data_IF_469702033729
#
_entry.id   IF_469702033729
#
_cell.length_a   1.000
_cell.length_b   1.000
_cell.length_c   1.000
_cell.angle_alpha   90.00
_cell.angle_beta   90.00
_cell.angle_gamma   90.00
#
_symmetry.space_group_name_H-M   'P 1'
#
loop_
_entity.id
_entity.type
_entity.pdbx_description
1 polymer ?
#
# COMPACT_ATOMS: atom_id res chain seq x y z
N UNK A 1 9.28 8.67 -18.55
CA UNK A 1 10.37 8.07 -18.02
C UNK A 1 10.49 6.94 -18.18
N UNK A 2 11.08 6.05 -18.79
CA UNK A 2 10.60 4.40 -18.50
C UNK A 2 11.80 4.50 -16.83
N UNK A 3 11.35 4.55 -15.78
CA UNK A 3 11.70 4.83 -14.54
C UNK A 3 11.67 3.42 -13.86
N UNK A 4 13.08 2.16 -13.86
CA UNK A 4 13.08 1.24 -13.09
C UNK A 4 13.05 1.24 -11.18
N UNK A 5 12.15 0.81 -10.65
CA UNK A 5 11.97 1.15 -9.47
C UNK A 5 12.92 0.05 -8.89
N UNK A 6 13.15 0.20 -7.49
CA UNK A 6 13.89 -0.80 -6.58
C UNK A 6 15.73 -0.76 -6.36
N UNK A 7 15.87 -1.78 -6.18
CA UNK A 7 17.28 -1.69 -6.34
C UNK A 7 17.83 -1.75 -7.51
N UNK A 8 18.45 -0.54 -7.88
CA UNK A 8 19.54 -0.45 -9.27
C UNK A 8 20.65 -0.23 -9.16
N UNK A 9 21.46 -0.26 -7.88
CA UNK A 9 22.61 -0.01 -7.72
C UNK A 9 23.51 -1.29 -8.15
N UNK A 10 24.46 -1.18 -8.89
CA UNK A 10 25.19 -2.45 -9.58
C UNK A 10 25.06 -3.04 -11.06
N UNK A 11 23.79 -2.75 -11.06
CA UNK A 11 23.25 -3.05 -12.13
C UNK A 11 24.25 -2.95 -13.60
N UNK A 12 24.47 -3.57 -14.46
CA UNK A 12 25.10 -2.91 -16.02
C UNK A 12 24.11 -2.10 -16.83
N UNK A 13 24.78 -1.47 -17.82
CA UNK A 13 24.17 -0.66 -18.62
C UNK A 13 23.32 -1.78 -19.93
N UNK A 14 23.40 -2.60 -19.79
CA UNK A 14 22.77 -4.10 -20.73
C UNK A 14 21.67 -4.68 -20.06
N UNK A 15 21.78 -4.72 -18.82
CA UNK A 15 20.84 -5.17 -17.38
C UNK A 15 19.81 -4.32 -17.33
N UNK A 16 20.26 -3.18 -17.61
CA UNK A 16 18.99 -1.72 -17.37
C UNK A 16 17.89 -1.81 -18.87
N UNK A 17 18.67 -2.50 -19.75
CA UNK A 17 18.20 -2.12 -20.92
C UNK A 17 17.20 -3.28 -21.00
N UNK A 18 18.00 -4.31 -20.46
CA UNK A 18 17.00 -5.62 -20.67
C UNK A 18 15.33 -5.21 -19.87
N UNK A 19 15.82 -4.73 -18.85
CA UNK A 19 14.53 -4.40 -17.93
C UNK A 19 13.41 -3.19 -18.51
N UNK A 20 14.19 -2.24 -18.64
CA UNK A 20 13.41 -1.50 -19.94
C UNK A 20 12.51 -1.80 -21.25
N UNK A 21 13.26 -3.34 -21.82
CA UNK A 21 12.73 -3.97 -22.43
C UNK A 21 11.03 -4.22 -21.72
N UNK A 22 11.50 -4.65 -20.90
CA UNK A 22 10.25 -5.36 -20.33
C UNK A 22 9.14 -4.57 -20.29
N UNK A 23 9.35 -3.20 -19.52
CA UNK A 23 8.79 -2.25 -19.59
C UNK A 23 7.77 -1.85 -20.77
N UNK A 24 7.94 -2.34 -21.95
CA UNK A 24 7.35 -1.81 -23.19
C UNK A 24 6.92 -2.64 -23.69
N UNK A 25 7.14 -3.99 -23.30
CA UNK A 25 5.78 -5.41 -23.39
C UNK A 25 4.33 -5.17 -23.18
N UNK A 26 3.36 -5.62 -24.43
CA UNK A 26 2.69 -6.05 -24.10
C UNK A 26 2.12 -6.82 -23.97
N UNK A 27 1.16 -7.49 -22.85
CA UNK A 27 0.34 -8.89 -22.56
C UNK A 27 -0.77 -8.73 -23.15
N UNK A 28 -1.28 -10.30 -23.26
CA UNK A 28 -2.88 -10.23 -23.79
C UNK A 28 -3.51 -9.78 -22.36
N UNK A 29 -4.99 -8.86 -22.31
CA UNK A 29 -5.43 -8.56 -21.47
C UNK A 29 -6.57 -9.67 -20.27
N UNK A 30 -7.07 -10.20 -20.97
CA UNK A 30 -7.30 -11.74 -20.51
C UNK A 30 -6.68 -12.86 -19.68
N UNK A 31 -5.08 -12.86 -19.85
CA UNK A 31 -4.59 -13.29 -18.96
C UNK A 31 -3.25 -12.92 -18.23
N UNK A 32 -3.44 -14.02 -17.51
CA UNK A 32 -2.19 -12.96 -15.46
C UNK A 32 -1.31 -12.95 -16.00
N UNK A 33 -0.37 -13.70 -17.35
CA UNK A 33 0.81 -13.42 -17.96
C UNK A 33 1.00 -14.32 -19.11
N UNK A 34 2.09 -14.28 -19.94
CA UNK A 34 2.29 -15.05 -20.96
C UNK A 34 3.77 -16.58 -20.91
N UNK A 35 3.64 -17.55 -20.79
CA UNK A 35 4.73 -18.41 -21.06
C UNK A 35 6.01 -17.50 -21.24
N UNK A 36 6.30 -16.91 -22.50
CA UNK A 36 7.05 -15.74 -22.92
C UNK A 36 7.72 -14.76 -22.24
N UNK A 37 6.71 -14.10 -21.83
CA UNK A 37 7.12 -12.74 -20.50
C UNK A 37 7.62 -13.60 -18.78
N UNK A 38 6.65 -14.11 -18.58
CA UNK A 38 7.42 -14.79 -16.99
C UNK A 38 8.71 -15.56 -17.58
N UNK A 39 8.48 -16.60 -18.41
CA UNK A 39 10.27 -16.81 -18.87
C UNK A 39 11.51 -15.86 -18.93
N UNK A 40 10.85 -15.02 -19.74
CA UNK A 40 11.62 -13.43 -19.85
C UNK A 40 12.17 -12.58 -18.68
N UNK A 41 10.91 -12.82 -17.41
CA UNK A 41 11.47 -11.93 -16.15
C UNK A 41 12.20 -12.71 -15.68
N UNK A 42 11.91 -13.85 -15.04
CA UNK A 42 13.06 -15.36 -14.52
C UNK A 42 14.16 -15.11 -15.17
N UNK A 43 14.71 -15.41 -16.39
CA UNK A 43 15.64 -14.89 -16.97
C UNK A 43 16.64 -13.88 -16.89
N UNK A 44 15.78 -12.63 -16.73
CA UNK A 44 16.65 -11.26 -16.36
C UNK A 44 16.89 -11.32 -14.85
N UNK A 45 15.67 -11.86 -13.89
CA UNK A 45 16.07 -11.95 -12.58
C UNK A 45 17.43 -13.22 -12.19
N UNK A 46 17.20 -14.20 -12.54
CA UNK A 46 18.55 -15.19 -12.64
C UNK A 46 19.71 -14.39 -12.93
N UNK A 47 19.82 -13.68 -14.11
CA UNK A 47 21.41 -13.04 -14.46
C UNK A 47 21.53 -11.85 -13.40
N UNK A 48 20.67 -11.11 -12.80
CA UNK A 48 20.78 -10.28 -11.91
C UNK A 48 20.90 -10.65 -10.44
N UNK A 49 20.78 -11.84 -10.17
CA UNK A 49 20.62 -12.60 -8.95
C UNK A 49 19.74 -12.06 -8.01
N UNK A 50 18.38 -10.78 -8.30
CA UNK A 50 17.92 -10.46 -7.56
C UNK A 50 16.14 -10.48 -8.03
N UNK A 51 15.35 -10.29 -7.33
CA UNK A 51 13.75 -10.49 -7.59
C UNK A 51 13.82 -9.42 -8.62
N UNK A 52 12.72 -9.76 -9.57
CA UNK A 52 12.20 -8.98 -10.27
C UNK A 52 10.93 -8.92 -10.18
N UNK A 53 10.14 -7.34 -10.30
CA UNK A 53 8.60 -7.43 -10.24
C UNK A 53 8.19 -5.93 -11.44
N UNK A 54 7.01 -7.21 -12.03
CA UNK A 54 6.42 -6.20 -13.46
C UNK A 54 5.10 -6.08 -12.83
N UNK A 55 4.60 -4.99 -13.11
CA UNK A 55 3.39 -4.85 -12.61
C UNK A 55 2.84 -4.33 -14.24
N UNK A 56 1.41 -4.92 -14.16
CA UNK A 56 0.51 -4.97 -15.27
C UNK A 56 -1.03 -4.47 -15.01
N UNK A 57 -1.51 -3.58 -15.91
CA UNK A 57 -2.64 -2.89 -15.97
C UNK A 57 -3.33 -4.18 -16.86
N UNK A 58 -5.48 -3.55 -16.87
CA UNK A 58 -6.05 -4.76 -17.28
C UNK A 58 -5.87 -4.84 -18.99
N UNK A 59 -5.73 -3.68 -19.52
CA UNK A 59 -5.13 -3.60 -20.81
C UNK A 59 -3.90 -4.36 -21.31
N UNK A 60 -3.25 -4.83 -19.97
CA UNK A 60 -2.23 -5.78 -20.76
C UNK A 60 -0.82 -5.02 -21.30
N UNK A 61 -0.56 -3.51 -20.31
CA UNK A 61 0.58 -2.52 -20.81
C UNK A 61 1.42 -3.07 -19.07
N UNK A 62 2.57 -3.25 -19.50
CA UNK A 62 3.21 -3.11 -17.90
C UNK A 62 3.67 -1.71 -18.04
N UNK A 63 3.19 -0.92 -16.12
CA UNK A 63 3.04 0.08 -15.99
C UNK A 63 4.22 0.67 -15.11
N UNK A 64 5.04 -0.79 -14.57
CA UNK A 64 6.09 -0.37 -13.48
C UNK A 64 6.81 -1.92 -13.91
N UNK A 65 8.44 -1.87 -13.69
CA UNK A 65 9.50 -2.60 -13.20
C UNK A 65 9.87 -1.93 -11.96
N UNK A 66 10.24 -3.23 -11.19
CA UNK A 66 10.99 -3.23 -10.19
C UNK A 66 11.96 -4.46 -9.97
N UNK A 67 13.33 -4.26 -9.47
CA UNK A 67 14.51 -4.74 -8.90
C UNK A 67 14.09 -4.81 -7.63
N UNK A 68 13.86 -6.00 -7.01
CA UNK A 68 13.71 -6.45 -5.73
C UNK A 68 12.21 -6.74 -5.52
N UNK A 69 12.22 -7.30 -4.13
CA UNK A 69 10.22 -8.01 -3.52
C UNK A 69 9.51 -7.12 -4.12
N UNK A 70 8.17 -7.07 -3.78
CA UNK A 70 6.92 -6.63 -4.36
C UNK A 70 6.77 -5.74 -2.97
N UNK A 71 7.24 -6.21 -2.00
CA UNK A 71 7.46 -4.81 -0.79
C UNK A 71 7.95 -3.64 -1.08
N UNK A 72 9.43 -4.03 -1.73
CA UNK A 72 10.45 -2.87 -2.05
C UNK A 72 9.85 -2.22 -3.39
N UNK A 73 9.13 -2.75 -4.27
CA UNK A 73 8.85 -2.16 -5.64
C UNK A 73 7.31 -1.57 -5.69
N UNK A 74 6.46 -1.81 -4.60
CA UNK A 74 5.72 -1.49 -4.57
C UNK A 74 5.18 0.35 -5.26
N UNK A 75 3.73 0.18 -5.64
CA UNK A 75 2.90 1.14 -6.41
C UNK A 75 2.26 2.40 -4.93
N UNK A 76 2.65 3.42 -4.83
CA UNK A 76 2.70 4.07 -3.55
C UNK A 76 0.94 4.02 -4.03
N UNK A 77 0.18 4.00 -2.76
CA UNK A 77 -1.13 4.58 -2.41
C UNK A 77 -1.86 5.59 -3.57
N UNK A 78 -1.49 6.45 -3.74
CA UNK A 78 -1.59 8.27 -4.03
C UNK A 78 -1.28 7.66 -6.07
N UNK A 79 -0.61 6.44 -6.15
CA UNK A 79 -0.44 6.67 -7.94
C UNK A 79 -0.83 5.39 -8.52
N UNK A 80 -1.88 4.60 -7.27
CA UNK A 80 -2.92 3.65 -8.00
C UNK A 80 -4.08 4.14 -8.84
N UNK A 81 -4.03 3.69 -10.02
CA UNK A 81 -5.20 4.57 -10.59
C UNK A 81 -6.85 3.99 -10.07
N UNK A 82 -6.96 2.95 -9.25
CA UNK A 82 -8.44 2.61 -8.61
C UNK A 82 -7.57 2.60 -7.12
N UNK A 83 -8.55 2.95 -6.03
CA UNK A 83 -8.47 2.57 -4.69
C UNK A 83 -10.01 3.04 -3.85
N UNK A 84 -9.92 1.66 -3.32
CA UNK A 84 -11.31 2.00 -2.31
C UNK A 84 -11.37 0.20 -2.18
N UNK A 85 -12.69 0.13 -1.23
CA UNK A 85 -12.92 -1.08 -0.36
C UNK A 85 -13.76 -1.68 -1.90
N UNK A 86 -14.47 -1.76 -2.35
CA UNK A 86 -15.28 -2.07 -2.98
C UNK A 86 -14.50 -2.42 -4.54
N UNK A 87 -13.42 -2.17 -4.37
CA UNK A 87 -13.08 -2.96 -5.93
C UNK A 87 -10.79 -3.51 -6.09
N UNK A 88 -10.99 -3.94 -6.69
CA UNK A 88 -9.36 -4.17 -7.00
C UNK A 88 -8.54 -3.14 -7.63
N UNK A 89 -7.83 -3.16 -7.77
CA UNK A 89 -6.90 -1.93 -8.20
C UNK A 89 -6.28 -1.50 -9.46
N UNK A 90 -6.81 -2.90 -10.27
CA UNK A 90 -6.89 -2.73 -11.83
C UNK A 90 -5.29 -3.43 -12.47
N UNK A 91 -4.53 -3.59 -11.35
CA UNK A 91 -3.14 -4.27 -11.61
C UNK A 91 -2.82 -5.82 -11.01
N UNK A 92 -2.01 -6.11 -11.86
CA UNK A 92 -1.74 -7.57 -11.54
C UNK A 92 -0.14 -7.92 -11.52
N UNK A 93 0.64 -8.28 -10.53
CA UNK A 93 2.01 -8.16 -10.29
C UNK A 93 2.45 -9.43 -10.82
N UNK A 94 3.52 -10.04 -11.50
CA UNK A 94 4.41 -10.87 -11.66
C UNK A 94 5.87 -10.84 -11.39
N UNK A 95 6.02 -11.15 -10.07
CA UNK A 95 7.53 -11.57 -9.40
C UNK A 95 8.16 -12.98 -9.55
N UNK A 96 9.71 -11.99 -9.35
CA UNK A 96 10.06 -13.50 -9.02
C UNK A 96 10.88 -13.39 -7.51
N UNK A 97 11.00 -15.39 -7.53
CA UNK A 97 11.36 -15.07 -6.37
C UNK A 97 12.72 -16.49 -6.09
N UNK A 98 14.21 -16.14 -5.84
CA UNK A 98 15.16 -16.79 -6.32
C UNK A 98 15.23 -18.20 -5.14
N UNK A 99 14.55 -18.09 -4.28
CA UNK A 99 14.09 -19.10 -3.18
C UNK A 99 13.34 -20.40 -3.77
N UNK A 100 13.50 -21.26 -3.54
CA UNK A 100 11.51 -22.25 -4.48
C UNK A 100 10.99 -22.50 -3.30
N UNK A 101 10.41 -21.79 -2.66
CA UNK A 101 9.74 -21.61 -1.33
C UNK A 101 8.41 -20.83 -1.56
N UNK A 102 7.12 -21.05 -0.84
CA UNK A 102 5.94 -20.30 -0.84
C UNK A 102 6.78 -18.80 -0.72
N UNK A 103 5.80 -17.87 -1.36
CA UNK A 103 6.01 -16.51 -0.79
C UNK A 103 6.01 -15.82 0.82
N UNK A 104 6.58 -15.44 1.31
CA UNK A 104 6.60 -15.14 2.29
C UNK A 104 5.47 -14.12 2.91
N UNK A 105 4.64 -14.02 4.05
CA UNK A 105 3.89 -12.91 4.55
C UNK A 105 4.51 -11.49 3.91
N UNK A 106 5.65 -10.99 4.06
CA UNK A 106 5.59 -9.58 3.86
C UNK A 106 5.12 -9.12 2.20
N UNK A 107 5.63 -10.28 1.38
CA UNK A 107 5.05 -10.35 0.16
C UNK A 107 3.70 -10.12 -0.80
N UNK A 108 2.75 -11.49 0.11
CA UNK A 108 1.83 -10.93 0.27
C UNK A 108 0.73 -10.21 0.96
N UNK A 109 1.34 -8.90 2.11
CA UNK A 109 0.83 -8.55 2.56
C UNK A 109 1.13 -6.69 1.26
N UNK A 110 2.28 -6.71 0.78
CA UNK A 110 2.34 -5.49 -0.44
C UNK A 110 0.86 -5.96 -1.59
N UNK A 111 1.05 -7.20 -1.80
CA UNK A 111 -0.32 -7.15 -2.55
C UNK A 111 -1.65 -7.02 -2.25
N UNK A 112 -1.65 -6.81 -0.85
CA UNK A 112 -2.68 -6.35 -0.32
C UNK A 112 -2.99 -5.09 -0.34
N UNK A 113 -1.84 -4.71 0.43
CA UNK A 113 -1.69 -2.93 0.39
C UNK A 113 -2.27 -2.17 -1.03
N UNK A 114 -1.50 -2.90 -1.72
CA UNK A 114 -2.02 -2.40 -3.05
C UNK A 114 -3.16 -2.76 -3.92
N UNK A 115 -4.18 -4.02 -3.42
CA UNK A 115 -5.10 -3.73 -3.66
C UNK A 115 -4.78 -4.91 -4.95
N UNK A 116 -4.23 -5.69 -5.00
CA UNK A 116 -3.69 -5.72 -6.92
C UNK A 116 -4.79 -7.33 -6.95
N UNK A 117 -4.95 -7.09 -8.57
CA UNK A 117 -5.95 -7.92 -9.07
C UNK A 117 -5.68 -9.23 -8.71
N UNK A 118 -4.42 -10.02 -9.47
CA UNK A 118 -3.67 -11.12 -8.93
C UNK A 118 -1.84 -10.65 -8.56
N UNK A 119 -1.39 -11.41 -7.38
CA UNK A 119 0.25 -11.38 -7.57
C UNK A 119 0.57 -12.94 -7.81
N UNK A 120 1.20 -13.60 -9.22
CA UNK A 120 1.90 -14.65 -9.11
C UNK A 120 3.17 -14.31 -9.06
N UNK A 121 3.61 -15.36 -8.12
CA UNK A 121 5.08 -15.58 -7.56
C UNK A 121 5.50 -16.47 -8.44
N UNK A 122 7.06 -16.16 -9.22
CA UNK A 122 7.55 -17.19 -9.82
C UNK A 122 9.01 -17.87 -9.28
N UNK A 123 8.76 -18.68 -9.10
CA UNK A 123 10.30 -19.73 -8.12
C UNK A 123 10.89 -19.95 -9.20
N UNK A 124 12.50 -19.51 -9.58
CA UNK A 124 13.24 -19.88 -9.98
C UNK A 124 14.07 -21.26 -9.95
N UNK A 125 13.81 -21.72 -11.61
CA UNK A 125 14.80 -23.06 -11.43
C UNK A 125 16.30 -22.94 -11.11
N UNK A 126 16.71 -21.71 -11.57
CA UNK A 126 18.42 -21.50 -11.27
C UNK A 126 19.07 -22.08 -12.82
N UNK A 127 18.45 -23.11 -14.05
CA UNK A 127 18.76 -23.36 -15.05
C UNK A 127 17.80 -22.81 -16.08
N UNK A 128 18.54 -22.65 -17.20
CA UNK A 128 17.94 -22.03 -18.44
C UNK A 128 18.73 -21.93 -19.28
N UNK A 129 17.99 -21.53 -20.75
CA UNK A 129 18.64 -21.74 -21.93
C UNK A 129 17.76 -20.57 -22.61
N UNK A 130 18.82 -19.61 -23.84
CA UNK A 130 17.96 -19.10 -24.73
C UNK A 130 17.27 -19.72 -25.87
N UNK A 131 16.56 -20.06 -26.27
CA UNK A 131 16.14 -21.27 -27.22
C UNK A 131 16.13 -19.88 -28.51
N UNK A 132 16.51 -20.15 -29.77
CA UNK A 132 16.85 -19.03 -30.91
C UNK A 132 15.17 -19.24 -31.15
N UNK A 133 14.66 -17.93 -31.55
CA UNK A 133 13.24 -18.12 -32.22
C UNK A 133 11.95 -18.17 -31.00
N UNK A 134 12.27 -18.94 -29.87
CA UNK A 134 11.41 -18.82 -28.71
C UNK A 134 11.97 -18.20 -27.64
N UNK A 135 13.01 -17.30 -27.71
CA UNK A 135 13.60 -16.79 -26.22
C UNK A 135 13.82 -17.49 -24.77
N UNK A 136 13.71 -16.66 -24.15
CA UNK A 136 14.07 -17.77 -22.44
C UNK A 136 13.13 -18.99 -22.07
N UNK A 137 13.88 -20.05 -21.82
CA UNK A 137 12.93 -21.12 -21.23
C UNK A 137 13.81 -22.33 -20.20
N UNK A 138 13.07 -22.67 -19.09
CA UNK A 138 13.49 -23.52 -18.23
C UNK A 138 13.63 -22.63 -17.09
N UNK A 139 13.80 -21.49 -16.96
CA UNK A 139 14.05 -20.45 -16.06
C UNK A 139 12.98 -20.22 -14.71
N UNK A 140 11.57 -20.63 -15.22
CA UNK A 140 10.72 -20.66 -14.07
C UNK A 140 10.91 -22.44 -13.50
N UNK A 141 10.60 -22.44 -12.34
CA UNK A 141 10.69 -24.15 -11.57
C UNK A 141 9.09 -24.11 -11.49
N UNK A 142 8.21 -23.16 -10.77
CA UNK A 142 6.50 -23.24 -10.71
C UNK A 142 6.01 -21.89 -10.17
N UNK A 143 5.07 -21.82 -9.86
CA UNK A 143 4.16 -20.20 -9.90
C UNK A 143 3.61 -20.77 -8.64
N UNK A 144 3.42 -19.55 -7.40
CA UNK A 144 2.56 -19.70 -6.55
C UNK A 144 1.17 -18.24 -7.15
N UNK A 145 0.13 -19.02 -7.32
CA UNK A 145 -1.01 -17.31 -6.92
C UNK A 145 -1.32 -17.33 -6.09
N UNK A 146 -1.49 -15.32 -6.14
CA UNK A 146 -1.86 -15.04 -4.52
C UNK A 146 -3.10 -14.37 -5.40
N UNK A 147 -4.40 -14.21 -4.53
CA UNK A 147 -5.28 -12.82 -4.44
C UNK A 147 -5.94 -12.75 -3.90
N UNK A 148 -6.72 -11.51 -3.28
CA UNK A 148 -7.39 -11.44 -2.24
C UNK A 148 -8.68 -12.19 -2.21
N UNK A 149 -9.52 -11.69 -1.21
CA UNK A 149 -10.69 -12.11 -1.17
C UNK A 149 -11.53 -11.21 0.24
N UNK A 150 -12.98 -11.36 0.03
CA UNK A 150 -13.56 -10.44 0.76
C UNK A 150 -13.57 -10.54 2.72
N UNK A 151 -13.17 -11.66 2.74
CA UNK A 151 -12.92 -12.40 4.37
C UNK A 151 -11.97 -11.72 5.12
N UNK A 152 -12.33 -11.22 5.83
CA UNK A 152 -11.29 -10.22 6.82
C UNK A 152 -10.57 -10.82 7.62
N UNK A 153 -11.08 -12.11 7.77
CA UNK A 153 -9.64 -12.78 8.91
C UNK A 153 -8.83 -13.78 7.75
N UNK A 154 -8.55 -13.82 6.57
CA UNK A 154 -7.81 -14.74 5.54
C UNK A 154 -7.07 -13.60 4.94
N UNK A 155 -7.38 -12.60 4.32
CA UNK A 155 -7.30 -11.08 3.57
C UNK A 155 -7.10 -11.42 2.57
N UNK A 156 -6.73 -12.81 1.95
CA UNK A 156 -5.74 -13.59 0.75
C UNK A 156 -6.06 -15.12 1.00
N UNK A 157 -6.04 -15.97 -0.33
CA UNK A 157 -5.82 -16.81 -0.67
C UNK A 157 -4.18 -17.06 -1.86
N UNK A 158 -3.73 -18.31 -1.28
CA UNK A 158 -2.16 -18.94 -1.70
C UNK A 158 -2.85 -19.94 -2.29
N UNK A 159 -2.26 -19.92 -3.79
CA UNK A 159 -2.55 -21.46 -4.42
C UNK A 159 -1.40 -22.46 -3.50
N UNK A 160 -1.74 -23.99 -4.04
CA UNK A 160 -0.30 -24.65 -4.27
C UNK A 160 0.95 -24.60 -5.20
N UNK A 161 1.74 -25.10 -5.45
CA UNK A 161 2.73 -24.55 -6.51
C UNK A 161 2.04 -25.24 -7.56
N UNK A 162 1.77 -24.62 -8.40
CA UNK A 162 1.23 -24.82 -9.93
C UNK A 162 2.11 -24.11 -11.01
N UNK A 163 2.66 -25.44 -12.35
CA UNK A 163 3.18 -25.05 -13.42
C UNK A 163 2.59 -23.83 -13.99
N UNK A 164 3.60 -23.12 -15.03
CA UNK A 164 3.21 -21.88 -16.08
C UNK A 164 2.52 -22.31 -16.81
N UNK A 165 2.46 -23.46 -17.53
CA UNK A 165 1.43 -23.54 -18.17
C UNK A 165 -0.01 -23.54 -17.74
N UNK A 166 -0.63 -24.40 -16.87
CA UNK A 166 -1.45 -24.42 -16.21
C UNK A 166 -2.16 -22.64 -15.48
N UNK A 167 -0.97 -22.32 -15.23
CA UNK A 167 -1.37 -20.09 -15.09
C UNK A 167 -2.03 -19.79 -15.98
N UNK A 168 -1.17 -20.05 -17.03
CA UNK A 168 -1.27 -19.16 -19.15
C UNK A 168 -2.44 -19.26 -19.54
N UNK A 169 -3.41 -20.76 -19.12
CA UNK A 169 -4.47 -21.21 -19.54
C UNK A 169 -5.95 -20.73 -18.67
N UNK A 170 -4.88 -19.77 -17.46
CA UNK A 170 -6.53 -19.79 -16.28
C UNK A 170 -7.02 -18.36 -17.16
N UNK A 171 -8.34 -18.37 -16.91
CA UNK A 171 -9.02 -17.01 -17.22
C UNK A 171 -8.85 -16.28 -15.97
N UNK A 172 -8.45 -14.60 -16.44
CA UNK A 172 -7.87 -13.97 -15.20
C UNK A 172 -9.01 -12.95 -14.91
N UNK A 173 -9.74 -13.02 -16.11
CA UNK A 173 -11.25 -11.63 -16.57
C UNK A 173 -12.11 -12.05 -15.22
N UNK A 174 -12.76 -13.56 -15.37
CA UNK A 174 -13.50 -14.12 -15.19
C UNK A 174 -13.33 -14.34 -13.23
N UNK A 175 -11.68 -14.56 -13.19
CA UNK A 175 -11.61 -14.76 -11.38
C UNK A 175 -11.48 -13.04 -10.74
N UNK A 176 -11.12 -12.41 -11.63
CA UNK A 176 -11.14 -10.45 -11.07
C UNK A 176 -12.94 -10.28 -10.90
N UNK A 177 -13.56 -10.32 -12.04
CA UNK A 177 -14.97 -10.20 -11.91
C UNK A 177 -16.04 -10.97 -10.72
N UNK A 178 -15.06 -12.12 -10.55
CA UNK A 178 -15.58 -12.94 -9.46
C UNK A 178 -15.35 -12.05 -7.63
N UNK A 179 -14.35 -11.54 -7.82
CA UNK A 179 -13.96 -11.48 -6.87
C UNK A 179 -13.97 -10.10 -6.45
N UNK A 180 -14.37 -9.15 -7.82
CA UNK A 180 -15.07 -7.59 -7.42
C UNK A 180 -16.50 -7.47 -6.65
N UNK A 181 -17.19 -8.68 -7.29
CA UNK A 181 -18.26 -8.78 -7.21
C UNK A 181 -18.55 -9.45 -5.65
N UNK A 182 -17.85 -10.04 -5.12
CA UNK A 182 -17.79 -10.49 -3.05
C UNK A 182 -17.15 -9.57 -2.79
N UNK A 183 -16.36 -8.52 -3.14
CA UNK A 183 -15.73 -7.36 -2.42
C UNK A 183 -16.84 -6.16 -2.60
N UNK A 184 -17.46 -6.06 -3.41
CA UNK A 184 -19.24 -4.93 -3.67
C UNK A 184 -20.01 -5.49 -2.73
N UNK A 185 -20.39 -6.64 -2.53
CA UNK A 185 -21.24 -7.51 -1.70
C UNK A 185 -20.68 -7.12 -0.11
N UNK A 186 -19.80 -7.79 0.40
CA UNK A 186 -19.00 -7.20 1.60
C UNK A 186 -19.30 -5.52 1.93
N UNK A 187 -18.95 -4.54 0.82
CA UNK A 187 -18.31 -3.36 1.38
C UNK A 187 -20.28 -2.94 1.91
N UNK A 188 -21.25 -3.11 0.48
CA UNK A 188 -22.14 -2.90 0.18
C UNK A 188 -23.31 -3.01 2.16
N UNK A 189 -22.96 -4.87 2.53
CA UNK A 189 -23.48 -4.85 4.23
C UNK A 189 -22.63 -3.78 4.98
N UNK A 190 -21.13 -2.93 4.76
CA UNK A 190 -20.66 -2.69 5.74
C UNK A 190 -20.62 -0.66 5.65
N UNK A 191 -21.49 -0.57 4.68
CA UNK A 191 -21.86 1.05 4.28
C UNK A 191 -23.25 1.71 4.28
N UNK A 192 -24.12 0.42 4.54
CA UNK A 192 -25.51 0.64 5.03
C UNK A 192 -25.35 0.79 6.42
N UNK A 193 -24.41 1.62 7.57
CA UNK A 193 -24.06 1.65 8.88
C UNK A 193 -22.88 2.15 9.37
N UNK A 194 -23.40 3.87 8.63
CA UNK A 194 -22.80 5.25 9.33
C UNK A 194 -22.05 6.07 8.46
N UNK A 195 -22.45 7.24 8.82
CA UNK A 195 -21.82 8.74 8.75
C UNK A 195 -21.03 8.77 9.50
N UNK A 196 -19.98 7.52 10.17
CA UNK A 196 -19.38 8.64 10.95
C UNK A 196 -17.89 8.23 10.40
N UNK A 197 -16.88 8.88 11.26
CA UNK A 197 -14.87 8.36 10.91
C UNK A 197 -15.34 6.76 11.58
N UNK A 198 -14.65 5.80 10.82
CA UNK A 198 -14.55 4.52 11.35
C UNK A 198 -13.20 4.36 12.14
N UNK A 199 -12.75 4.48 12.77
CA UNK A 199 -11.28 4.62 13.86
C UNK A 199 -10.35 3.76 13.85
N UNK A 200 -9.44 3.49 13.66
CA UNK A 200 -8.63 2.91 14.05
C UNK A 200 -7.15 3.74 15.41
N UNK A 201 -7.40 3.11 16.43
CA UNK A 201 -6.34 3.38 17.22
C UNK A 201 -5.32 2.70 17.54
N UNK A 202 -4.03 3.89 17.54
CA UNK A 202 -3.17 3.21 17.56
C UNK A 202 -1.71 4.14 19.00
N UNK A 203 -1.66 3.15 20.04
CA UNK A 203 -0.99 3.32 20.97
C UNK A 203 0.41 3.12 20.85
N UNK A 204 1.49 3.61 21.22
CA UNK A 204 2.75 3.47 20.98
C UNK A 204 3.39 3.66 22.60
N UNK A 205 3.60 2.30 23.35
CA UNK A 205 3.75 1.77 24.67
C UNK A 205 5.84 2.63 24.75
N UNK A 206 5.98 3.23 25.33
CA UNK A 206 7.47 3.58 25.27
C UNK A 206 7.82 2.58 26.74
N UNK A 207 9.39 2.49 27.02
CA UNK A 207 9.82 1.76 28.15
C UNK A 207 9.26 2.26 29.38
N UNK A 208 9.38 3.72 29.20
CA UNK A 208 9.69 4.17 30.79
C UNK A 208 8.22 4.57 31.62
N UNK A 209 6.87 4.21 30.52
CA UNK A 209 5.40 4.28 30.87
C UNK A 209 5.16 2.72 31.45
N UNK A 210 4.08 2.94 32.84
CA UNK A 210 3.31 1.65 33.24
C UNK A 210 2.64 1.43 32.05
N UNK A 211 2.35 0.02 31.84
CA UNK A 211 1.16 -0.65 31.33
C UNK A 211 -0.16 -0.06 31.77
N UNK A 212 -0.42 -0.34 32.35
CA UNK A 212 -1.76 0.65 33.40
C UNK A 212 -2.10 1.78 33.04
N UNK A 213 -1.03 2.76 32.87
CA UNK A 213 -1.47 4.53 32.41
C UNK A 213 -1.33 4.39 30.68
N UNK A 214 -0.44 3.37 30.26
CA UNK A 214 -1.16 3.15 28.89
C UNK A 214 -2.28 2.52 28.39
N UNK A 215 -2.87 1.39 28.99
CA UNK A 215 -4.14 0.96 28.97
C UNK A 215 -5.18 2.14 29.24
N UNK A 216 -5.19 3.19 30.05
CA UNK A 216 -5.80 3.97 30.47
C UNK A 216 -6.16 5.23 29.36
N UNK A 217 -4.92 5.71 29.00
CA UNK A 217 -4.83 6.64 27.82
C UNK A 217 -5.17 6.26 27.04
N UNK A 218 -5.17 5.11 26.52
CA UNK A 218 -6.04 4.38 25.61
C UNK A 218 -7.60 4.41 25.35
N UNK A 219 -8.29 3.67 26.57
CA UNK A 219 -9.34 3.88 26.66
C UNK A 219 -9.66 5.48 26.65
N UNK A 220 -9.30 6.57 27.45
CA UNK A 220 -9.81 7.48 27.50
C UNK A 220 -9.75 7.83 25.88
N UNK A 221 -8.69 8.04 24.95
CA UNK A 221 -8.71 8.36 23.93
C UNK A 221 -9.63 7.73 22.97
N UNK A 222 -10.60 6.34 23.32
CA UNK A 222 -11.61 5.99 22.66
C UNK A 222 -12.89 6.38 23.20
N UNK A 223 -12.98 6.91 24.31
CA UNK A 223 -13.81 7.87 24.60
C UNK A 223 -14.10 9.15 24.18
N UNK A 224 -12.78 9.87 23.83
CA UNK A 224 -12.60 10.51 23.12
C UNK A 224 -12.89 10.77 21.64
N UNK A 225 -12.47 9.76 20.83
CA UNK A 225 -12.89 9.58 19.62
C UNK A 225 -14.83 9.20 19.22
N UNK A 226 -14.92 8.60 20.16
CA UNK A 226 -16.40 8.36 20.55
C UNK A 226 -16.98 9.70 20.70
N UNK A 227 -17.04 10.73 21.50
CA UNK A 227 -17.48 11.99 21.70
C UNK A 227 -17.83 12.59 20.50
N UNK A 228 -16.37 12.51 19.82
CA UNK A 228 -16.18 13.30 18.73
C UNK A 228 -17.22 12.64 17.16
N UNK A 229 -18.06 11.56 17.73
CA UNK A 229 -18.35 11.20 17.01
C UNK A 229 -18.34 10.53 15.66
N UNK A 230 -17.28 9.44 16.16
CA UNK A 230 -16.04 8.27 15.24
C UNK A 230 -16.61 7.12 16.02
N UNK A 231 -16.50 5.91 15.10
CA UNK A 231 -16.52 4.93 15.88
C UNK A 231 -15.12 4.37 15.86
N UNK A 232 -14.80 3.80 17.21
CA UNK A 232 -13.45 2.74 16.82
C UNK A 232 -13.77 1.46 16.50
N UNK A 233 -13.32 1.19 15.61
CA UNK A 233 -12.42 -0.23 14.98
C UNK A 233 -12.05 -1.65 15.81
N UNK A 234 -10.74 -0.96 15.91
CA UNK A 234 -9.92 -1.82 16.54
C UNK A 234 -8.71 -1.10 17.12
N UNK A 235 -8.18 -1.36 18.44
CA UNK A 235 -6.99 -0.44 18.97
C UNK A 235 -5.92 -1.24 18.99
N UNK A 236 -4.84 -1.01 18.01
CA UNK A 236 -3.54 -1.22 17.76
C UNK A 236 -2.70 -0.91 18.60
N UNK A 237 -1.78 -1.50 19.65
CA UNK A 237 -0.68 -1.26 20.21
C UNK A 237 0.60 -1.65 19.56
N UNK A 238 1.67 -0.66 20.20
CA UNK A 238 3.45 -1.33 19.50
C UNK A 238 4.16 -0.67 20.86
N UNK A 239 5.05 -1.67 21.03
CA UNK A 239 5.92 -1.39 22.06
C UNK A 239 7.36 -0.85 21.52
N UNK A 240 8.00 0.28 21.93
CA UNK A 240 9.35 0.47 21.57
C UNK A 240 10.38 1.32 22.83
N UNK A 241 11.66 0.81 22.57
CA UNK A 241 12.15 2.08 23.52
C UNK A 241 12.22 3.22 22.93
N UNK A 242 11.93 4.10 21.76
CA UNK A 242 11.70 5.04 21.55
C UNK A 242 10.85 5.32 20.26
N UNK A 243 9.99 6.39 19.80
CA UNK A 243 9.39 6.79 18.63
C UNK A 243 10.63 6.36 17.75
N UNK A 244 9.73 5.96 16.56
CA UNK A 244 10.90 6.06 15.11
C UNK A 244 10.66 7.64 14.89
N UNK A 245 11.49 7.81 14.30
CA UNK A 245 11.28 9.27 13.68
C UNK A 245 10.74 9.80 13.08
N UNK A 246 10.81 8.96 12.30
CA UNK A 246 9.67 9.36 11.12
C UNK A 246 8.12 8.37 11.17
N UNK A 247 7.80 7.79 11.80
CA UNK A 247 6.47 6.65 11.72
C UNK A 247 5.86 6.95 12.98
N UNK A 248 7.06 7.32 14.26
CA UNK A 248 6.49 6.75 15.48
C UNK A 248 6.28 4.79 16.10
N UNK A 249 5.77 4.36 15.22
CA UNK A 249 5.55 2.61 15.44
C UNK A 249 6.44 2.11 14.46
N UNK A 250 7.05 2.51 13.28
CA UNK A 250 7.94 1.97 12.64
C UNK A 250 7.53 1.07 11.20
N UNK A 251 8.32 1.23 10.48
CA UNK A 251 7.58 0.40 9.14
C UNK A 251 6.66 -0.81 9.16
N UNK A 252 7.25 -2.14 9.67
CA UNK A 252 6.14 -2.92 10.02
C UNK A 252 5.09 -2.54 10.37
N UNK A 253 4.87 -1.72 11.60
CA UNK A 253 3.60 -1.94 12.18
C UNK A 253 2.70 -1.02 11.45
N UNK A 254 3.50 0.04 10.59
CA UNK A 254 2.89 0.85 10.07
C UNK A 254 1.90 0.30 8.65
N UNK A 255 3.07 -0.74 7.83
CA UNK A 255 2.19 -1.80 7.05
C UNK A 255 1.17 -2.48 7.70
N UNK A 256 1.35 -3.30 8.90
CA UNK A 256 -0.29 -3.91 9.83
C UNK A 256 -1.39 -2.91 9.75
N UNK A 257 -1.04 -1.68 10.21
CA UNK A 257 -1.99 -0.61 10.39
C UNK A 257 -2.80 -0.40 9.12
N UNK A 258 -1.68 -0.08 8.26
CA UNK A 258 -2.61 -0.08 6.79
C UNK A 258 -3.28 -1.04 6.00
N UNK A 259 -3.10 -2.47 6.62
CA UNK A 259 -3.76 -3.61 6.44
C UNK A 259 -4.38 -3.66 7.39
N UNK A 260 -4.98 -3.36 8.11
CA UNK A 260 -5.77 -3.64 9.04
C UNK A 260 -7.06 -2.11 9.09
N UNK A 261 -6.08 -1.11 8.53
CA UNK A 261 -7.24 -0.08 7.93
C UNK A 261 -8.23 -0.49 6.75
N UNK A 262 -7.53 -1.57 5.81
CA UNK A 262 -8.17 -1.51 4.61
C UNK A 262 -9.06 -2.71 4.76
N UNK A 263 -8.81 -3.46 5.56
CA UNK A 263 -9.44 -4.83 5.83
C UNK A 263 -10.82 -4.66 6.57
N UNK A 264 -10.40 -3.15 8.19
CA UNK A 264 -11.88 -3.19 8.32
C UNK A 264 -12.37 -2.24 7.90
N UNK A 265 -12.02 -1.36 7.17
CA UNK A 265 -12.63 -0.25 6.46
C UNK A 265 -12.74 0.89 7.06
N UNK A 266 -11.61 1.14 7.88
CA UNK A 266 -11.43 2.71 8.78
C UNK A 266 -10.98 3.49 7.57
N UNK A 267 -11.93 4.89 8.13
CA UNK A 267 -11.73 6.29 7.30
C UNK A 267 -10.74 7.45 8.44
N UNK A 268 -10.05 6.76 9.33
CA UNK A 268 -9.06 7.88 9.71
C UNK A 268 -8.13 6.38 11.18
N UNK A 269 -7.30 7.06 11.19
CA UNK A 269 -6.38 6.90 12.23
C UNK A 269 -6.17 7.51 13.17
N UNK A 270 -5.89 7.37 14.65
CA UNK A 270 -5.74 7.93 15.82
C UNK A 270 -4.82 7.55 16.17
N UNK A 271 -4.24 8.57 16.78
CA UNK A 271 -2.50 7.55 17.56
C UNK A 271 -3.02 8.61 19.05
N UNK A 272 -2.52 8.00 19.89
CA UNK A 272 -2.24 7.93 21.19
C UNK A 272 -1.20 9.04 21.93
N UNK A 273 -0.70 9.92 21.31
CA UNK A 273 0.39 10.97 20.77
C UNK A 273 0.25 12.35 20.31
N UNK A 274 1.54 13.11 20.60
CA UNK A 274 1.36 14.18 19.09
C UNK A 274 2.26 13.67 18.56
N UNK A 275 1.92 14.28 17.37
CA UNK A 275 3.10 13.59 15.65
C UNK A 275 3.15 14.76 15.40
N UNK A 276 4.56 15.08 14.97
CA UNK A 276 5.09 16.48 14.59
C UNK A 276 4.41 16.09 12.56
N UNK A 277 4.92 16.66 11.94
CA UNK A 277 3.98 17.32 10.70
C UNK A 277 4.76 15.98 9.86
N UNK A 278 6.12 16.11 10.01
CA UNK A 278 6.72 14.88 9.42
C UNK A 278 5.98 13.59 9.42
N UNK A 279 5.77 13.51 10.55
CA UNK A 279 5.02 11.97 10.55
C UNK A 279 3.64 12.12 10.56
N UNK A 280 2.97 12.77 10.33
CA UNK A 280 1.56 12.63 9.66
C UNK A 280 1.89 12.85 8.25
N UNK A 281 2.74 13.28 7.64
CA UNK A 281 2.70 12.93 6.26
C UNK A 281 3.29 11.90 5.77
N UNK A 282 4.36 11.33 6.45
CA UNK A 282 4.96 9.94 5.96
C UNK A 282 3.64 8.60 6.62
N UNK A 283 3.18 8.88 7.98
CA UNK A 283 1.90 8.16 7.83
C UNK A 283 0.68 8.34 7.30
N UNK A 284 0.32 9.08 6.94
CA UNK A 284 -0.78 9.37 5.47
C UNK A 284 -0.27 8.94 4.59
N UNK A 285 0.72 9.12 3.74
CA UNK A 285 1.42 8.35 2.63
C UNK A 285 1.59 6.98 2.84
N UNK A 286 1.79 6.34 3.68
CA UNK A 286 2.35 4.83 3.85
C UNK A 286 0.69 4.46 4.11
N UNK A 287 0.01 4.72 4.68
CA UNK A 287 -1.25 4.30 5.02
C UNK A 287 -2.80 4.35 4.59
N UNK A 288 -2.44 5.41 3.92
CA UNK A 288 -3.50 5.76 2.36
C UNK A 288 -4.81 6.77 2.65
N UNK A 289 -4.84 6.65 4.24
CA UNK A 289 -6.05 7.60 4.91
C UNK A 289 -5.28 9.13 6.01
N UNK A 290 -6.74 9.26 6.70
CA UNK A 290 -6.38 10.49 7.31
C UNK A 290 -5.79 10.06 8.73
N UNK A 291 -4.64 10.47 9.53
CA UNK A 291 -4.12 10.35 10.55
C UNK A 291 -4.19 11.82 11.71
N UNK A 292 -4.74 11.45 12.51
CA UNK A 292 -4.81 12.33 13.56
C UNK A 292 -3.91 12.18 14.74
N UNK A 293 -3.44 12.92 15.51
CA UNK A 293 -2.93 12.70 16.83
C UNK A 293 -3.83 12.94 17.76
N UNK A 294 -3.07 12.58 19.29
CA UNK A 294 -4.31 13.10 20.27
C UNK A 294 -5.11 14.82 20.35
N UNK A 295 -3.99 15.86 19.82
CA UNK A 295 -4.30 17.07 20.29
C UNK A 295 -5.29 17.19 19.45
N UNK A 296 -5.00 17.16 18.15
CA UNK A 296 -6.28 17.14 17.03
C UNK A 296 -7.46 16.81 17.31
N UNK A 297 -7.93 15.96 17.76
CA UNK A 297 -8.81 14.94 18.28
C UNK A 297 -9.81 15.94 19.82
N UNK A 298 -8.96 16.61 20.39
CA UNK A 298 -9.13 17.41 21.59
C UNK A 298 -10.01 18.35 20.74
N UNK A 299 -9.21 18.90 19.96
CA UNK A 299 -9.37 20.10 18.95
C UNK A 299 -10.87 20.30 18.65
N UNK A 300 -10.77 19.37 18.01
CA UNK A 300 -12.21 18.88 17.03
C UNK A 300 -13.52 18.86 18.22
N UNK A 301 -13.05 18.28 19.09
CA UNK A 301 -14.02 17.87 20.15
C UNK A 301 -14.22 19.56 21.02
N UNK A 302 -13.50 20.19 20.83
CA UNK A 302 -13.63 21.62 21.45
C UNK A 302 -14.57 22.44 20.36
N UNK A 303 -14.08 22.32 19.10
CA UNK A 303 -15.15 23.06 18.29
C UNK A 303 -16.42 22.46 18.12
N UNK A 304 -16.90 21.74 18.08
CA UNK A 304 -18.03 20.97 18.31
C UNK A 304 -18.79 21.73 19.28
N UNK A 305 -18.41 21.98 20.78
CA UNK A 305 -18.46 22.32 21.82
C UNK A 305 -18.77 23.67 21.87
N UNK A 306 -17.63 24.63 21.07
CA UNK A 306 -17.92 25.98 21.44
C UNK A 306 -18.78 26.73 20.94
N UNK A 307 -20.05 27.22 22.36
CA UNK A 307 -21.34 28.13 21.45
C UNK A 307 -20.85 29.35 21.56
N UNK A 308 -20.44 30.05 22.45
CA UNK A 308 -19.91 31.51 22.51
C UNK A 308 -19.03 32.21 21.41
N UNK A 309 -19.34 33.39 21.02
CA UNK A 309 -18.58 33.67 20.13
C UNK A 309 -17.09 33.97 20.27
N UNK A 310 -16.68 34.42 21.44
CA UNK A 310 -15.04 34.54 22.27
C UNK A 310 -14.73 32.88 22.35
N UNK A 311 -15.66 32.07 22.42
CA UNK A 311 -14.96 30.60 22.65
C UNK A 311 -14.62 29.72 20.99
N UNK A 312 -15.96 30.40 19.95
CA UNK A 312 -15.08 29.79 18.94
C UNK A 312 -13.95 30.22 18.10
N UNK A 313 -14.06 31.61 18.32
CA UNK A 313 -12.85 32.34 17.98
C UNK A 313 -11.63 31.71 18.71
N UNK A 314 -11.44 31.66 19.63
CA UNK A 314 -9.79 30.79 20.61
C UNK A 314 -10.50 29.30 19.90
N UNK A 315 -11.45 28.59 19.65
CA UNK A 315 -10.43 27.40 18.91
C UNK A 315 -10.30 27.13 17.63
N UNK A 316 -10.87 27.96 17.07
CA UNK A 316 -10.38 28.26 15.82
C UNK A 316 -9.07 28.90 15.43
N UNK A 317 -8.68 29.51 16.14
CA UNK A 317 -7.15 30.15 16.52
C UNK A 317 -6.35 28.70 17.17
N UNK A 318 -6.26 28.36 17.76
CA UNK A 318 -5.67 27.20 18.07
C UNK A 318 -5.62 26.23 16.95
N UNK A 319 -6.59 26.11 16.31
CA UNK A 319 -6.83 24.89 14.91
C UNK A 319 -5.98 25.67 14.37
N UNK A 320 -5.94 27.06 13.96
CA UNK A 320 -5.32 27.47 12.42
C UNK A 320 -3.38 27.46 13.12
N UNK A 321 -3.58 27.43 13.87
CA UNK A 321 -1.89 27.44 15.26
C UNK A 321 -1.46 25.84 15.01
N UNK A 322 -2.24 25.03 14.99
CA UNK A 322 -1.65 23.81 15.28
C UNK A 322 -1.99 23.44 13.52
N UNK A 323 -2.81 23.76 12.41
CA UNK A 323 -2.25 23.57 10.99
C UNK A 323 -1.47 24.01 10.72
N UNK A 324 -1.36 25.12 10.94
CA UNK A 324 -0.15 26.19 10.16
C UNK A 324 1.00 25.33 9.87
N UNK A 325 2.07 24.68 10.38
CA UNK A 325 3.19 23.81 10.97
C UNK A 325 2.88 22.67 9.84
N UNK A 326 1.46 22.15 9.83
CA UNK A 326 1.76 20.81 8.72
C UNK A 326 0.79 21.33 7.32
N UNK A 327 0.56 22.41 7.26
CA UNK A 327 0.34 22.81 5.81
C UNK A 327 1.51 23.36 4.78
N UNK A 328 2.31 23.57 5.84
CA UNK A 328 3.65 24.04 5.10
C UNK A 328 4.29 22.69 4.42
N UNK A 329 4.14 23.08 2.79
CA UNK A 329 5.05 21.57 2.48
C UNK A 329 4.03 20.44 1.56
N UNK A 330 2.39 20.84 1.72
CA UNK A 330 1.44 20.45 0.85
C UNK A 330 1.24 20.75 -0.30
N UNK A 331 2.14 21.61 -0.76
CA UNK A 331 2.01 22.63 -2.16
C UNK A 331 2.81 22.04 -2.79
N UNK A 332 3.93 20.85 -3.12
CA UNK A 332 4.62 20.56 -4.21
C UNK A 332 3.68 19.38 -4.54
N UNK A 333 2.81 18.27 -3.56
CA UNK A 333 1.91 17.15 -3.77
C UNK A 333 0.73 18.02 -4.58
N UNK A 334 0.37 18.95 -4.38
CA UNK A 334 -0.46 19.80 -4.89
C UNK A 334 -0.16 20.26 -6.37
N UNK A 335 0.75 20.51 -6.98
CA UNK A 335 1.75 20.75 -7.79
C UNK A 335 1.54 20.25 -8.47
N UNK A 336 1.69 18.83 -8.54
CA UNK A 336 1.55 17.82 -9.01
C UNK A 336 0.46 17.43 -9.98
N UNK A 337 -0.99 17.55 -9.27
CA UNK A 337 -1.99 17.29 -9.98
C UNK A 337 -2.47 18.39 -10.77
N UNK A 338 -1.93 19.99 -10.51
CA UNK A 338 -1.79 20.80 -11.39
C UNK A 338 -0.65 20.66 -12.70
N UNK A 339 0.43 19.86 -13.22
CA UNK A 339 1.01 20.02 -13.96
C UNK A 339 0.79 19.07 -14.75
N UNK A 340 -0.48 19.26 -16.08
CA UNK A 340 -0.76 19.63 -17.37
C UNK A 340 -0.03 20.85 -17.85
N UNK A 341 0.93 20.79 -18.47
CA UNK A 341 1.04 21.80 -19.25
C UNK A 341 1.19 23.61 -18.95
N UNK A 342 1.82 24.32 -18.56
CA UNK A 342 2.05 25.66 -18.51
C UNK A 342 1.93 26.80 -17.79
N UNK A 343 2.14 26.36 -16.27
CA UNK A 343 2.50 27.05 -14.99
C UNK A 343 4.31 27.30 -14.51
N UNK A 344 5.18 27.96 -15.24
CA UNK A 344 5.98 28.72 -14.67
C UNK A 344 5.61 30.33 -14.74
N UNK A 345 5.10 30.53 -13.37
CA UNK A 345 5.42 31.86 -12.80
C UNK A 345 6.59 32.32 -12.00
N UNK A 346 6.88 33.11 -12.12
CA UNK A 346 8.19 33.62 -11.47
C UNK A 346 8.24 33.58 -9.85
N UNK A 347 9.25 33.07 -9.18
CA UNK A 347 10.22 33.70 -8.14
C UNK A 347 8.93 32.98 -7.03
N UNK A 348 8.94 31.71 -5.78
CA UNK A 348 9.06 32.14 -4.31
C UNK A 348 10.35 31.26 -4.05
N UNK A 349 10.93 31.64 -3.74
CA UNK A 349 12.78 32.12 -3.06
C UNK A 349 12.63 30.65 -1.70
N UNK A 350 13.55 29.82 -1.92
CA UNK A 350 13.73 28.75 -0.79
C UNK A 350 13.31 28.86 0.87
#
# INVERSE_FOLDING_TARGET
MDTIYGNIQGLKPSQLKQLQRLYHQRLPGDRLTTSEFAQRVAAISSEINQPVCSYINRRGQVIRVGVGSPHQTQIPPLELPRYGMERLSGIRCIATQLKQTPPNKSTLTAMALQRLDALAVLTLSGEGSYRRGKGATGYVKSVYLAHLIADPQLNWILSPPVSLEKLTDSDFLDLVEELENEFRTEAVAQAVDTEQDRVLLVGLQVDRASPERFSEGLQELARLVETAGGIVLETMQQKRSQPHPQTVVGKGKVSDIALTAQTLGATLVVFDRDLSPAQVRNLETQIGIRVLDRTEVILDIFAQRAQSRAGKLQVELAQLEYMLPRLTGRGQMMSRLGGGIGTRGPGETK
#
